data_IF_933643511405
#
_entry.id   IF_933643511405
#
_cell.length_a   1.000
_cell.length_b   1.000
_cell.length_c   1.000
_cell.angle_alpha   90.00
_cell.angle_beta   90.00
_cell.angle_gamma   90.00
#
_symmetry.space_group_name_H-M   'P 1'
#
loop_
_entity.id
_entity.type
_entity.pdbx_description
1 polymer ?
#
# COMPACT_ATOMS: atom_id res chain seq x y z
N UNK A 1 29.62 8.93 13.23
CA UNK A 1 28.85 7.99 12.62
C UNK A 1 28.54 8.35 10.76
N UNK A 2 29.06 7.53 10.18
CA UNK A 2 28.34 8.04 8.78
C UNK A 2 26.67 7.77 8.74
N UNK A 3 25.76 8.62 8.06
CA UNK A 3 24.00 8.49 8.13
C UNK A 3 24.03 7.45 7.19
N UNK A 4 23.36 6.57 7.07
CA UNK A 4 22.55 5.90 6.05
C UNK A 4 21.56 6.28 5.38
N UNK A 5 22.24 6.32 3.93
CA UNK A 5 21.50 6.51 2.80
C UNK A 5 20.65 5.94 2.62
N UNK A 6 18.99 5.94 2.11
CA UNK A 6 17.90 5.99 2.03
C UNK A 6 17.40 6.10 0.89
N UNK A 7 17.03 5.59 0.11
CA UNK A 7 16.00 5.85 -1.13
C UNK A 7 14.86 5.51 -0.72
N UNK A 8 14.00 6.37 -1.12
CA UNK A 8 12.34 5.72 -0.99
C UNK A 8 12.01 6.61 -2.52
N UNK A 9 11.45 5.29 -3.22
CA UNK A 9 11.32 5.24 -4.27
C UNK A 9 9.37 5.84 -4.61
N UNK A 10 9.29 6.73 -5.19
CA UNK A 10 7.99 7.07 -4.90
C UNK A 10 7.30 7.91 -3.94
N UNK A 11 8.50 8.44 -3.33
CA UNK A 11 8.49 9.65 -1.70
C UNK A 11 7.29 10.26 -1.74
N UNK A 12 6.47 10.93 -2.66
CA UNK A 12 5.69 11.72 -2.50
C UNK A 12 4.36 11.03 -2.73
N UNK A 13 4.18 9.51 -3.10
CA UNK A 13 2.78 8.97 -2.94
C UNK A 13 2.16 8.84 -1.62
N UNK A 14 1.04 8.36 -1.04
CA UNK A 14 0.39 8.10 0.31
C UNK A 14 1.44 7.45 0.64
N UNK A 15 2.03 6.42 0.63
CA UNK A 15 2.88 4.98 1.75
C UNK A 15 4.43 5.68 1.37
N UNK A 16 4.77 5.92 0.54
CA UNK A 16 6.22 6.68 0.09
C UNK A 16 6.49 7.52 0.86
N UNK A 17 5.39 8.91 1.12
CA UNK A 17 5.32 10.08 2.11
C UNK A 17 5.45 9.68 3.25
N UNK A 18 4.63 8.53 4.03
CA UNK A 18 4.50 8.13 4.91
C UNK A 18 5.85 7.34 5.42
N UNK A 19 6.50 6.88 4.75
CA UNK A 19 7.96 6.46 5.32
C UNK A 19 8.88 7.30 5.52
N UNK A 20 9.03 8.60 4.63
CA UNK A 20 9.81 9.52 4.77
C UNK A 20 9.40 10.39 6.13
N UNK A 21 8.17 10.40 6.35
CA UNK A 21 7.59 11.03 7.65
C UNK A 21 8.68 10.69 9.01
N UNK A 22 8.36 9.12 8.64
CA UNK A 22 9.06 8.04 10.18
C UNK A 22 10.82 8.34 9.88
N UNK A 23 10.76 7.97 8.69
CA UNK A 23 12.49 7.91 8.09
C UNK A 23 13.12 9.83 8.94
N UNK A 24 12.34 10.71 8.31
CA UNK A 24 12.99 11.91 8.85
C UNK A 24 13.29 12.36 10.19
N UNK A 25 12.96 11.73 11.24
CA UNK A 25 12.36 11.70 12.77
C UNK A 25 13.75 11.24 12.99
N UNK A 26 14.78 10.94 12.40
CA UNK A 26 15.92 10.02 12.94
C UNK A 26 17.36 10.50 12.46
N UNK A 27 18.28 10.94 13.13
CA UNK A 27 19.59 11.64 13.11
C UNK A 27 20.36 10.87 12.25
N UNK A 28 20.12 9.26 12.00
CA UNK A 28 21.49 8.48 11.84
C UNK A 28 20.94 8.32 10.03
N UNK A 29 20.10 8.35 9.61
CA UNK A 29 19.65 8.42 8.05
C UNK A 29 19.70 9.26 7.54
N UNK A 30 19.79 9.23 6.61
CA UNK A 30 20.01 10.40 5.19
C UNK A 30 19.17 9.93 4.09
N UNK A 31 18.01 10.91 3.80
CA UNK A 31 16.70 10.59 3.02
C UNK A 31 18.00 11.06 1.14
N UNK A 32 17.61 9.81 0.31
CA UNK A 32 17.66 10.31 -0.96
C UNK A 32 16.33 10.29 -1.52
N UNK A 33 15.73 10.98 -2.53
CA UNK A 33 14.47 10.94 -3.21
C UNK A 33 14.75 11.70 -4.13
N UNK A 34 13.66 11.75 -5.18
CA UNK A 34 13.78 12.24 -6.88
C UNK A 34 12.22 11.81 -6.74
N UNK A 35 11.83 12.96 -7.74
CA UNK A 35 10.49 13.32 -8.40
C UNK A 35 10.49 12.03 -9.69
N UNK A 36 9.50 12.31 -10.42
CA UNK A 36 9.22 11.82 -11.83
C UNK A 36 9.67 12.26 -12.68
N UNK A 37 9.64 13.66 -12.32
CA UNK A 37 10.54 14.91 -13.13
C UNK A 37 11.99 14.94 -13.08
N UNK A 38 12.50 14.18 -11.84
CA UNK A 38 13.99 13.79 -11.89
C UNK A 38 14.37 12.92 -12.14
N UNK A 39 13.43 11.79 -12.38
CA UNK A 39 14.52 10.35 -12.67
C UNK A 39 12.55 9.55 -13.07
N UNK A 40 12.71 9.14 -13.96
CA UNK A 40 11.77 8.00 -14.53
C UNK A 40 12.07 6.95 -14.47
N UNK A 41 11.45 6.41 -13.10
CA UNK A 41 11.56 4.97 -12.98
C UNK A 41 11.39 4.22 -14.18
N UNK A 42 10.67 4.07 -14.73
CA UNK A 42 10.41 3.37 -16.39
C UNK A 42 11.63 3.40 -17.40
N UNK A 43 12.37 4.36 -17.33
CA UNK A 43 13.34 4.52 -18.32
C UNK A 43 14.74 3.58 -17.41
N UNK A 44 15.28 2.64 -18.08
CA UNK A 44 16.35 2.08 -17.08
C UNK A 44 17.43 2.81 -17.51
N UNK A 45 17.92 3.20 -18.31
CA UNK A 45 19.09 3.84 -18.22
C UNK A 45 19.51 4.66 -17.32
N UNK A 46 18.30 5.31 -17.03
CA UNK A 46 18.21 6.62 -16.31
C UNK A 46 18.37 6.22 -14.47
N UNK A 47 17.56 4.97 -14.28
CA UNK A 47 17.84 4.40 -12.95
C UNK A 47 19.64 3.64 -12.69
N UNK A 48 20.02 3.38 -13.88
CA UNK A 48 21.26 2.55 -13.81
C UNK A 48 22.06 4.04 -13.14
N UNK A 49 22.06 4.91 -13.69
CA UNK A 49 22.85 6.15 -13.75
C UNK A 49 22.56 6.94 -12.20
N UNK A 50 21.29 6.48 -11.31
CA UNK A 50 21.32 7.65 -10.70
C UNK A 50 21.97 6.35 -9.14
N UNK A 51 21.45 4.84 -9.62
CA UNK A 51 21.89 3.89 -8.50
C UNK A 51 23.64 3.93 -8.82
N UNK A 52 24.22 4.18 -9.84
CA UNK A 52 25.79 4.17 -10.15
C UNK A 52 26.23 5.35 -9.80
N UNK A 53 25.33 6.72 -9.55
CA UNK A 53 26.25 7.97 -8.85
C UNK A 53 25.69 7.86 -7.39
N UNK A 54 24.62 7.83 -6.72
CA UNK A 54 24.26 7.92 -5.48
C UNK A 54 24.79 6.57 -4.85
N UNK A 55 25.38 6.97 -3.35
CA UNK A 55 26.19 5.92 -3.06
C UNK A 55 24.44 5.13 -1.89
N UNK A 56 23.57 4.85 -1.99
CA UNK A 56 22.42 4.21 -1.47
C UNK A 56 22.79 2.71 -0.44
N UNK A 57 22.59 2.78 0.85
CA UNK A 57 23.01 1.84 1.20
C UNK A 57 21.19 0.94 1.49
N UNK A 58 20.28 1.51 1.38
CA UNK A 58 19.02 1.12 1.97
C UNK A 58 17.99 1.79 0.38
N UNK A 59 16.46 0.57 0.28
CA UNK A 59 15.86 0.61 -0.83
C UNK A 59 14.32 0.89 -0.31
N UNK A 60 13.40 1.58 -0.08
CA UNK A 60 11.74 1.37 -0.02
C UNK A 60 11.30 1.52 -1.83
N UNK A 61 10.96 0.67 -2.19
CA UNK A 61 10.17 0.12 -3.46
C UNK A 61 8.90 0.63 -2.97
N UNK A 62 8.43 2.22 -2.89
CA UNK A 62 6.96 2.43 -2.99
C UNK A 62 6.99 3.00 -4.06
N UNK A 63 7.42 3.17 -5.35
CA UNK A 63 6.84 3.54 -6.54
C UNK A 63 6.13 2.96 -7.33
N UNK A 64 5.18 2.78 -7.86
CA UNK A 64 3.78 2.34 -8.43
C UNK A 64 3.23 2.82 -9.61
N UNK A 65 2.37 2.56 -10.71
CA UNK A 65 1.18 2.90 -11.35
C UNK A 65 0.15 2.44 -10.32
N UNK A 66 -0.24 3.26 -9.29
CA UNK A 66 -1.86 2.41 -8.69
C UNK A 66 -3.12 3.12 -8.92
N UNK A 67 -4.33 2.57 -8.59
CA UNK A 67 -5.86 3.30 -8.73
C UNK A 67 -6.51 2.72 -8.44
N UNK A 68 -7.72 2.62 -8.45
CA UNK A 68 -9.35 1.99 -8.14
C UNK A 68 -9.65 1.21 -9.03
N UNK A 69 -11.12 0.28 -9.10
CA UNK A 69 -11.89 -0.06 -9.87
C UNK A 69 -11.84 0.22 -11.25
N UNK A 70 -12.11 1.56 -11.62
CA UNK A 70 -12.29 2.13 -12.94
C UNK A 70 -10.94 2.20 -13.40
N UNK A 71 -9.47 2.58 -12.99
CA UNK A 71 -8.43 3.23 -13.56
C UNK A 71 -7.68 1.57 -13.79
N UNK A 72 -7.94 0.20 -13.06
CA UNK A 72 -7.54 -0.63 -13.84
C UNK A 72 -8.05 -1.38 -14.73
N UNK A 73 -9.51 -1.61 -14.78
CA UNK A 73 -10.22 -1.88 -16.32
C UNK A 73 -9.71 -0.95 -17.15
N UNK A 74 -9.75 0.66 -17.20
CA UNK A 74 -9.53 1.22 -18.21
C UNK A 74 -8.30 1.27 -19.09
N UNK A 75 -7.48 1.13 -18.29
CA UNK A 75 -5.92 1.64 -18.16
C UNK A 75 -4.88 -0.10 -17.80
N UNK A 76 -5.52 -1.16 -18.18
CA UNK A 76 -4.59 -2.62 -17.55
C UNK A 76 -3.12 -2.56 -18.68
N UNK A 77 -2.95 -1.99 -19.64
CA UNK A 77 -1.29 -1.94 -20.03
C UNK A 77 -0.34 -1.21 -19.54
N UNK A 78 -0.79 -0.20 -19.17
CA UNK A 78 -0.72 0.84 -18.24
C UNK A 78 0.08 0.32 -16.87
N UNK A 79 -0.79 -0.06 -16.23
CA UNK A 79 -0.60 -0.73 -14.65
C UNK A 79 0.21 -1.82 -14.59
N UNK A 80 0.13 -2.97 -16.09
CA UNK A 80 0.97 -4.13 -16.11
C UNK A 80 2.09 -3.41 -16.43
N UNK A 81 2.43 -2.49 -17.37
CA UNK A 81 4.00 -2.69 -18.10
C UNK A 81 4.73 -1.74 -17.48
N UNK A 82 4.01 -0.34 -16.86
CA UNK A 82 4.83 0.34 -15.47
C UNK A 82 5.36 -0.27 -14.51
N UNK A 83 4.35 -0.58 -13.60
CA UNK A 83 5.00 -1.39 -12.53
C UNK A 83 5.98 -2.46 -12.86
N UNK A 84 5.79 -3.32 -14.12
CA UNK A 84 6.77 -4.62 -14.61
C UNK A 84 8.32 -3.17 -14.95
N UNK A 85 8.18 -2.15 -15.24
CA UNK A 85 9.44 -1.94 -15.61
C UNK A 85 10.05 -1.17 -14.83
N UNK A 86 9.29 -0.23 -13.55
CA UNK A 86 9.49 0.05 -12.63
C UNK A 86 10.49 -0.80 -11.49
N UNK A 87 9.52 -2.14 -10.84
CA UNK A 87 10.31 -2.42 -10.17
C UNK A 87 11.42 -3.92 -10.82
N UNK A 88 11.60 -4.27 -12.13
CA UNK A 88 12.75 -4.61 -13.00
C UNK A 88 13.95 -3.83 -12.44
N UNK A 89 13.56 -2.16 -13.12
CA UNK A 89 14.79 -1.45 -13.22
C UNK A 89 15.39 -1.54 -11.64
N UNK A 90 14.64 -0.96 -10.72
CA UNK A 90 14.99 -0.67 -9.50
C UNK A 90 15.61 -1.93 -8.72
N UNK A 91 15.12 -2.86 -8.75
CA UNK A 91 15.60 -4.41 -8.28
C UNK A 91 16.86 -4.60 -8.93
N UNK A 92 17.19 -4.70 -10.14
CA UNK A 92 17.89 -4.84 -10.91
C UNK A 92 19.21 -3.86 -10.74
N UNK A 93 19.00 -2.70 -11.21
CA UNK A 93 20.03 -1.48 -10.69
C UNK A 93 20.53 -1.63 -9.40
N UNK A 94 20.11 -1.86 -8.49
CA UNK A 94 19.81 -2.15 -6.93
C UNK A 94 20.83 -3.07 -6.55
N UNK A 95 20.80 -4.05 -7.55
CA UNK A 95 22.14 -5.28 -7.30
C UNK A 95 23.00 -5.16 -8.12
N UNK A 96 22.91 -4.31 -9.56
CA UNK A 96 23.96 -3.80 -9.90
C UNK A 96 25.08 -2.97 -9.07
N UNK A 97 25.02 -1.95 -8.31
CA UNK A 97 25.07 -0.85 -7.48
C UNK A 97 25.55 -1.83 -6.38
N UNK A 98 25.44 -3.20 -6.09
CA UNK A 98 25.82 -3.79 -4.71
C UNK A 98 24.95 -3.34 -3.64
N UNK A 99 23.69 -3.08 -3.62
CA UNK A 99 22.87 -2.53 -2.79
C UNK A 99 22.51 -3.96 -1.83
N UNK A 100 22.63 -4.01 -0.66
CA UNK A 100 22.05 -5.82 0.03
C UNK A 100 20.73 -5.40 0.40
N UNK A 101 20.23 -4.27 0.74
CA UNK A 101 18.90 -3.89 1.31
C UNK A 101 17.65 -3.33 0.64
N UNK A 102 16.72 -4.07 0.46
CA UNK A 102 15.84 -3.56 -0.45
C UNK A 102 13.98 -3.93 0.31
N UNK A 103 13.50 -3.14 0.61
CA UNK A 103 12.27 -3.53 0.73
C UNK A 103 11.09 -3.20 -0.17
N UNK A 104 10.12 -4.35 -1.05
CA UNK A 104 9.27 -4.08 -1.82
C UNK A 104 8.15 -4.24 -1.98
N UNK A 105 7.63 -3.31 -1.93
CA UNK A 105 5.62 -2.71 -1.68
C UNK A 105 5.13 -3.49 -2.72
N UNK A 106 4.04 -5.13 -1.76
CA UNK A 106 3.22 -5.26 -3.09
C UNK A 106 1.63 -5.09 -2.58
N UNK A 107 0.85 -5.63 -2.38
CA UNK A 107 -0.67 -5.23 -2.56
C UNK A 107 -1.29 -6.40 -2.15
N UNK A 108 -2.27 -6.24 -1.17
CA UNK A 108 -2.94 -7.37 -0.76
C UNK A 108 -4.31 -8.21 -1.84
N UNK A 109 -4.42 -7.60 -3.79
CA UNK A 109 -5.01 -7.42 -4.71
C UNK A 109 -4.40 -8.77 -5.48
N UNK A 110 -2.47 -9.24 -4.44
CA UNK A 110 -2.04 -10.94 -5.15
C UNK A 110 -2.97 -11.75 -5.33
N UNK A 111 -3.60 -11.91 -3.99
CA UNK A 111 -4.59 -13.11 -3.23
C UNK A 111 -5.69 -13.71 -4.57
N UNK A 112 -5.57 -14.82 -4.90
CA UNK A 112 -6.64 -15.58 -5.51
C UNK A 112 -8.03 -14.79 -5.11
N UNK A 113 -8.96 -15.01 -6.36
CA UNK A 113 -10.39 -14.33 -5.70
C UNK A 113 -10.94 -14.64 -4.75
N UNK A 114 -10.80 -16.62 -4.37
CA UNK A 114 -11.29 -17.04 -3.52
C UNK A 114 -10.64 -17.70 -2.40
N UNK A 115 -9.72 -16.96 -2.40
CA UNK A 115 -8.63 -17.39 -1.43
C UNK A 115 -9.60 -17.82 0.35
N UNK A 116 -9.45 -18.60 0.99
CA UNK A 116 -9.49 -18.83 2.41
C UNK A 116 -9.36 -17.56 3.31
N UNK A 117 -9.89 -17.17 4.26
CA UNK A 117 -10.19 -15.72 5.16
C UNK A 117 -9.97 -16.45 6.47
N UNK A 118 -9.13 -15.90 6.58
CA UNK A 118 -8.27 -15.02 6.92
C UNK A 118 -6.85 -14.92 5.69
N UNK A 119 -6.65 -14.25 4.93
CA UNK A 119 -6.10 -14.58 3.82
C UNK A 119 -4.12 -14.77 4.29
N UNK A 120 -3.26 -15.83 4.44
CA UNK A 120 -2.14 -16.17 4.70
C UNK A 120 -1.24 -15.84 3.90
N UNK A 121 -0.08 -15.92 3.62
CA UNK A 121 1.13 -15.31 2.64
C UNK A 121 0.80 -16.60 1.83
N UNK A 122 0.59 -18.31 2.41
CA UNK A 122 0.94 -19.42 1.65
C UNK A 122 -0.43 -19.59 0.42
N UNK A 123 -1.23 -18.52 0.64
CA UNK A 123 -2.77 -18.39 -0.30
C UNK A 123 -2.39 -17.99 -2.02
N UNK A 124 -0.59 -16.72 -2.24
CA UNK A 124 -0.22 -16.78 -2.68
C UNK A 124 -0.24 -17.67 -4.20
N UNK A 125 -0.73 -17.65 -5.53
CA UNK A 125 -0.50 -18.44 -6.61
C UNK A 125 -1.16 -19.68 -6.70
N UNK A 126 -2.33 -19.92 -5.80
CA UNK A 126 -3.03 -21.16 -5.12
C UNK A 126 -4.02 -21.06 -5.87
N UNK A 127 -4.46 -20.03 -6.70
CA UNK A 127 -5.99 -19.97 -7.80
C UNK A 127 -6.42 -18.38 -8.44
N UNK A 128 -6.98 -18.39 -9.07
CA UNK A 128 -7.54 -17.34 -10.28
C UNK A 128 -7.40 -16.07 -9.61
N UNK A 129 -7.14 -14.89 -9.92
CA UNK A 129 -7.50 -13.84 -9.44
C UNK A 129 -8.29 -12.96 -9.80
N UNK A 130 -8.15 -11.78 -9.06
CA UNK A 130 -9.74 -10.94 -9.08
C UNK A 130 -10.07 -10.31 -10.87
N UNK A 131 -10.58 -10.81 -12.04
CA UNK A 131 -9.76 -10.15 -13.05
C UNK A 131 -9.83 -8.24 -13.08
N UNK A 132 -10.73 -7.63 -12.80
CA UNK A 132 -10.36 -6.35 -12.15
C UNK A 132 -8.98 -5.81 -11.99
N UNK A 133 -8.25 -6.59 -11.35
CA UNK A 133 -6.78 -6.36 -10.53
C UNK A 133 -5.88 -7.12 -11.31
N UNK A 134 -6.27 -8.34 -12.23
CA UNK A 134 -5.19 -9.11 -12.86
C UNK A 134 -3.81 -8.58 -13.10
N UNK A 135 -4.05 -7.53 -14.02
CA UNK A 135 -2.91 -6.85 -14.66
C UNK A 135 -1.98 -6.47 -13.50
N UNK A 136 -2.50 -5.66 -12.62
CA UNK A 136 -1.56 -5.43 -11.68
C UNK A 136 -0.99 -5.93 -10.73
N UNK A 137 -1.96 -7.01 -10.02
CA UNK A 137 -1.52 -8.14 -9.50
C UNK A 137 -0.55 -9.21 -9.83
N UNK A 138 -0.38 -9.40 -11.34
CA UNK A 138 0.38 -10.34 -12.03
C UNK A 138 1.78 -9.35 -11.83
N UNK A 139 2.30 -7.86 -11.92
CA UNK A 139 3.13 -7.60 -12.02
C UNK A 139 3.62 -6.94 -10.44
N UNK A 140 2.79 -6.90 -9.55
CA UNK A 140 3.15 -7.28 -8.27
C UNK A 140 3.77 -8.58 -7.78
N UNK A 141 2.91 -9.41 -8.20
CA UNK A 141 3.48 -10.92 -7.87
C UNK A 141 5.05 -11.13 -8.76
N UNK A 142 5.07 -10.73 -9.95
CA UNK A 142 6.89 -10.23 -10.57
C UNK A 142 7.73 -9.92 -9.93
N UNK A 143 7.58 -8.76 -9.00
CA UNK A 143 8.07 -7.91 -7.93
C UNK A 143 8.67 -8.26 -6.80
N UNK A 144 7.51 -9.24 -6.51
CA UNK A 144 7.77 -10.47 -5.09
C UNK A 144 8.89 -11.54 -5.56
N UNK A 145 9.00 -12.33 -7.35
CA UNK A 145 9.29 -13.36 -7.55
C UNK A 145 10.62 -12.54 -7.96
N UNK A 146 11.11 -11.58 -8.26
CA UNK A 146 12.41 -11.01 -8.48
C UNK A 146 13.40 -10.87 -7.30
N UNK A 147 12.72 -10.49 -5.97
CA UNK A 147 13.44 -10.22 -4.91
C UNK A 147 13.69 -11.46 -4.52
N UNK A 148 13.32 -12.64 -4.23
CA UNK A 148 12.72 -14.28 -4.12
C UNK A 148 14.58 -14.36 -5.17
N UNK A 149 14.61 -14.27 -6.13
CA UNK A 149 15.18 -15.07 -7.27
C UNK A 149 16.68 -14.16 -7.19
N UNK A 150 16.68 -12.74 -6.68
CA UNK A 150 18.20 -12.18 -6.36
C UNK A 150 18.35 -12.47 -4.73
N UNK A 151 17.77 -12.67 -4.22
CA UNK A 151 18.29 -13.23 -3.09
C UNK A 151 18.65 -14.92 -2.47
N UNK A 152 18.26 -15.74 -3.94
CA UNK A 152 18.44 -17.14 -3.56
C UNK A 152 19.83 -17.00 -4.82
N UNK A 153 19.86 -16.52 -5.65
CA UNK A 153 20.96 -16.30 -6.72
C UNK A 153 22.04 -15.28 -6.35
N UNK A 154 22.09 -14.65 -5.41
CA UNK A 154 22.82 -13.46 -5.44
C UNK A 154 22.96 -13.15 -4.06
N UNK A 155 22.65 -13.96 -3.20
CA UNK A 155 23.01 -13.40 -1.56
C UNK A 155 22.42 -12.59 -1.21
N UNK A 156 21.30 -11.65 -1.99
CA UNK A 156 20.28 -10.11 -1.21
C UNK A 156 19.53 -10.36 -0.73
N UNK A 157 19.37 -9.45 0.62
CA UNK A 157 18.60 -9.46 1.45
C UNK A 157 17.60 -8.44 0.59
N UNK A 158 16.28 -9.10 0.11
CA UNK A 158 15.19 -8.14 -0.35
C UNK A 158 14.59 -8.57 -0.15
N UNK A 159 13.43 -7.46 1.14
CA UNK A 159 12.07 -8.51 1.50
C UNK A 159 10.86 -8.43 0.87
N UNK A 160 9.81 -8.36 1.28
CA UNK A 160 8.66 -7.48 0.43
C UNK A 160 7.57 -7.72 1.52
N UNK A 161 6.78 -6.69 1.74
CA UNK A 161 5.27 -6.74 2.52
C UNK A 161 4.08 -6.17 1.44
N UNK A 162 3.28 -7.00 2.02
CA UNK A 162 2.00 -7.09 1.47
C UNK A 162 0.99 -6.28 2.57
N UNK A 163 0.58 -4.68 2.03
CA UNK A 163 -0.62 -4.02 2.58
C UNK A 163 -1.86 -4.75 2.46
N UNK A 164 -2.66 -4.60 3.66
CA UNK A 164 -4.08 -4.38 3.38
C UNK A 164 -4.99 -3.12 2.53
N UNK A 165 -5.86 -2.85 2.70
CA UNK A 165 -6.63 -2.18 2.06
C UNK A 165 -5.52 -0.91 3.45
N UNK A 166 -4.80 0.19 2.21
CA UNK A 166 -4.66 1.22 3.31
C UNK A 166 -5.44 2.54 2.90
N UNK A 167 -5.47 3.32 3.80
CA UNK A 167 -6.31 4.96 3.78
C UNK A 167 -5.13 5.51 4.66
N UNK A 168 -5.10 7.14 4.34
CA UNK A 168 -4.36 8.40 5.47
C UNK A 168 -3.99 9.71 4.72
N UNK A 169 -3.39 9.67 4.98
CA UNK A 169 -2.33 11.31 4.53
C UNK A 169 -2.11 11.06 3.73
N UNK A 170 -2.32 12.19 2.58
CA UNK A 170 -1.60 12.06 1.12
C UNK A 170 -2.37 10.90 0.24
N UNK A 171 -3.47 10.64 0.25
CA UNK A 171 -4.31 9.69 -0.63
C UNK A 171 -4.96 10.40 -1.68
N UNK A 172 -5.43 9.50 -2.60
CA UNK A 172 -6.38 10.24 -3.71
C UNK A 172 -7.89 10.44 -2.86
N UNK A 173 -7.99 11.84 -3.07
CA UNK A 173 -9.33 12.11 -2.86
C UNK A 173 -10.07 12.94 -3.85
N UNK A 174 -9.63 12.42 -5.34
CA UNK A 174 -10.70 12.83 -6.29
C UNK A 174 -11.90 11.79 -6.48
N UNK A 175 -13.27 12.61 -6.75
CA UNK A 175 -14.66 11.70 -6.51
C UNK A 175 -14.58 10.82 -7.38
N UNK A 176 -14.12 10.42 -8.45
CA UNK A 176 -13.99 8.86 -9.76
C UNK A 176 -12.93 8.28 -9.96
N UNK A 177 -11.20 8.72 -9.49
CA UNK A 177 -10.21 7.53 -9.24
C UNK A 177 -9.69 6.87 -7.93
N UNK A 178 -10.61 7.66 -6.59
CA UNK A 178 -10.35 6.78 -5.40
C UNK A 178 -10.68 5.84 -4.94
N UNK A 179 -10.16 5.19 -3.71
CA UNK A 179 -10.62 4.10 -3.14
C UNK A 179 -11.76 4.27 -2.28
N UNK A 180 -12.57 3.59 -1.75
CA UNK A 180 -13.32 3.35 -0.83
C UNK A 180 -13.29 4.71 0.19
N UNK A 181 -12.43 4.77 1.21
CA UNK A 181 -12.54 5.45 2.22
C UNK A 181 -11.87 6.88 1.48
N UNK A 182 -11.45 6.99 0.86
CA UNK A 182 -10.80 8.89 0.63
C UNK A 182 -12.38 9.07 -0.42
N UNK A 183 -13.18 8.35 -1.26
CA UNK A 183 -14.18 8.68 -2.21
C UNK A 183 -15.40 8.90 -1.17
N UNK A 184 -16.02 7.85 0.16
CA UNK A 184 -16.59 8.24 1.05
C UNK A 184 -16.13 9.58 1.65
N UNK A 185 -15.10 9.80 2.18
CA UNK A 185 -14.56 10.64 3.68
C UNK A 185 -14.95 12.48 2.58
N UNK A 186 -14.45 12.37 0.88
CA UNK A 186 -14.95 13.87 0.24
C UNK A 186 -16.83 13.45 0.53
N UNK A 187 -17.56 12.24 0.11
CA UNK A 187 -18.88 12.34 0.10
C UNK A 187 -20.13 13.01 1.11
N UNK A 188 -19.44 12.46 2.16
CA UNK A 188 -19.98 12.83 3.29
C UNK A 188 -19.31 14.11 4.03
N UNK A 189 -18.40 14.91 3.86
CA UNK A 189 -17.76 16.43 3.82
C UNK A 189 -18.73 17.17 3.08
N UNK A 190 -18.46 16.93 1.48
CA UNK A 190 -19.99 17.80 0.67
C UNK A 190 -21.46 17.55 1.29
N UNK A 191 -21.50 16.40 1.80
CA UNK A 191 -22.80 16.33 2.36
C UNK A 191 -23.13 17.23 3.61
N UNK A 192 -21.93 16.95 4.74
CA UNK A 192 -22.01 18.10 5.58
C UNK A 192 -22.30 19.51 5.52
N UNK A 193 -21.40 19.87 4.43
CA UNK A 193 -21.61 21.03 4.04
C UNK A 193 -22.65 21.90 3.46
N UNK A 194 -23.10 20.90 2.04
CA UNK A 194 -24.57 21.18 2.14
C UNK A 194 -25.93 21.00 2.52
N UNK A 195 -25.55 20.36 4.12
CA UNK A 195 -26.64 20.22 4.56
C UNK A 195 -28.25 19.13 3.87
N UNK A 196 -27.09 18.08 2.84
CA UNK A 196 -27.68 17.29 2.36
C UNK A 196 -28.33 15.94 3.26
N UNK A 197 -29.92 15.88 2.99
CA UNK A 197 -30.60 14.84 3.82
C UNK A 197 -29.81 13.59 3.90
N UNK A 198 -29.51 12.66 2.84
CA UNK A 198 -28.83 11.44 2.45
C UNK A 198 -27.16 11.20 1.90
N UNK A 199 -27.16 10.05 2.47
CA UNK A 199 -25.51 10.23 1.35
C UNK A 199 -25.71 8.60 0.83
N UNK A 200 -25.83 8.31 -0.44
CA UNK A 200 -26.19 6.55 -0.84
C UNK A 200 -24.86 6.15 -0.98
N UNK A 201 -24.81 4.76 -0.24
CA UNK A 201 -23.82 3.92 -0.10
C UNK A 201 -23.97 3.09 -1.26
N UNK A 202 -23.18 2.20 -2.38
CA UNK A 202 -23.47 1.36 -3.77
C UNK A 202 -23.44 0.03 -2.34
N UNK A 203 -24.23 -0.99 -2.52
CA UNK A 203 -23.83 -2.27 -1.84
C UNK A 203 -25.11 -2.61 -0.58
N UNK A 204 -25.39 -3.59 -0.19
CA UNK A 204 -25.88 -3.91 0.67
C UNK A 204 -25.02 -3.15 2.39
N UNK A 205 -23.64 -2.58 2.74
CA UNK A 205 -22.86 -2.90 3.55
C UNK A 205 -22.67 -4.06 3.92
N UNK A 206 -22.94 -4.97 3.78
CA UNK A 206 -22.47 -6.44 4.79
C UNK A 206 -21.52 -6.71 4.25
N UNK A 207 -20.44 -6.75 3.26
CA UNK A 207 -19.08 -7.29 2.75
C UNK A 207 -18.20 -6.66 4.29
N UNK A 208 -17.24 -7.50 4.40
CA UNK A 208 -16.55 -7.59 4.97
C UNK A 208 -14.97 -6.87 4.79
N UNK A 209 -14.38 -5.53 5.02
CA UNK A 209 -12.76 -5.61 4.42
C UNK A 209 -11.93 -5.40 6.04
N UNK A 210 -11.05 -5.62 5.51
CA UNK A 210 -9.79 -5.20 6.48
C UNK A 210 -9.66 -3.51 6.20
N UNK A 211 -9.06 -2.58 6.99
CA UNK A 211 -8.38 -1.55 6.40
C UNK A 211 -6.89 -1.33 7.66
N UNK A 212 -5.98 -0.16 6.84
CA UNK A 212 -4.54 -0.24 8.47
C UNK A 212 -4.65 1.38 7.71
N UNK A 213 -4.25 1.88 8.55
CA UNK A 213 -3.57 3.81 8.35
C UNK A 213 -2.32 3.44 8.01
N UNK A 214 -2.19 4.31 6.91
CA UNK A 214 -0.76 4.74 6.21
C UNK A 214 0.43 4.65 7.25
N UNK A 215 0.31 5.23 8.12
CA UNK A 215 1.52 5.73 8.86
C UNK A 215 1.53 4.10 9.81
N UNK A 216 1.09 3.47 10.37
CA UNK A 216 0.47 1.71 10.73
C UNK A 216 1.80 1.17 9.90
N UNK A 217 1.35 1.16 7.96
CA UNK A 217 2.20 0.41 7.16
C UNK A 217 3.16 0.67 6.94
N UNK A 218 3.46 2.43 7.23
CA UNK A 218 4.46 2.75 7.79
C UNK A 218 5.60 2.36 8.35
N UNK A 219 5.44 2.39 9.71
CA UNK A 219 5.65 1.73 10.99
C UNK A 219 6.12 -0.01 10.58
N UNK A 220 5.35 -0.49 10.04
CA UNK A 220 5.36 -1.86 9.78
C UNK A 220 6.49 -2.08 8.76
N UNK A 221 6.20 -1.29 7.66
CA UNK A 221 8.00 -1.55 6.51
C UNK A 221 8.93 -1.19 6.97
N UNK A 222 8.95 0.20 7.85
CA UNK A 222 10.56 0.21 8.74
C UNK A 222 10.60 -0.80 9.79
N UNK A 223 10.36 -1.59 10.63
CA UNK A 223 10.23 -2.53 11.46
C UNK A 223 10.56 -4.03 10.51
N UNK A 224 10.21 -3.83 9.09
CA UNK A 224 10.21 -5.35 8.52
C UNK A 224 11.51 -5.56 7.68
N UNK A 225 12.13 -4.01 7.06
CA UNK A 225 13.28 -3.75 6.69
C UNK A 225 14.39 -3.55 7.74
N UNK A 226 14.57 -3.35 9.05
CA UNK A 226 15.11 -3.15 9.67
C UNK A 226 15.32 -4.47 11.12
N UNK A 227 14.70 -5.49 10.67
CA UNK A 227 14.89 -6.70 11.30
C UNK A 227 16.26 -7.38 10.98
N UNK A 228 16.40 -8.18 11.90
CA UNK A 228 17.53 -9.01 11.31
C UNK A 228 17.99 -9.91 10.43
N UNK A 229 18.52 -9.94 9.45
CA UNK A 229 18.64 -11.10 8.43
C UNK A 229 18.16 -12.61 8.84
N UNK A 230 18.65 -12.91 10.11
CA UNK A 230 18.33 -14.39 10.00
C UNK A 230 17.22 -14.53 11.19
N UNK A 231 16.40 -13.33 12.13
CA UNK A 231 14.96 -13.54 12.51
C UNK A 231 13.95 -13.07 11.00
N UNK A 232 14.29 -12.68 9.62
CA UNK A 232 14.00 -12.73 8.79
C UNK A 232 13.44 -13.85 8.58
N UNK A 233 15.05 -14.94 8.17
CA UNK A 233 14.54 -16.28 7.28
C UNK A 233 13.90 -17.03 8.38
N UNK A 234 13.74 -17.53 9.85
CA UNK A 234 13.34 -18.17 10.51
C UNK A 234 11.79 -18.02 10.42
N UNK A 235 11.53 -16.92 9.95
CA UNK A 235 9.84 -16.42 9.96
C UNK A 235 9.52 -16.63 8.67
N UNK A 236 10.26 -16.70 7.88
CA UNK A 236 9.88 -16.76 5.82
C UNK A 236 10.39 -17.92 4.90
N UNK A 237 10.74 -17.86 4.38
CA UNK A 237 10.62 -19.58 3.22
C UNK A 237 11.60 -18.68 2.20
N UNK A 238 12.28 -18.96 1.55
CA UNK A 238 13.03 -18.69 0.19
C UNK A 238 12.15 -18.00 -1.10
N UNK A 239 11.22 -18.87 -0.97
CA UNK A 239 10.05 -18.87 -2.56
C UNK A 239 8.59 -18.23 -1.83
N UNK A 240 8.43 -17.96 -0.83
CA UNK A 240 7.71 -17.18 0.13
C UNK A 240 7.43 -16.81 1.21
N UNK A 241 8.84 -15.64 0.75
CA UNK A 241 9.47 -14.54 1.24
C UNK A 241 8.74 -13.36 2.39
N UNK A 242 7.55 -13.32 1.46
CA UNK A 242 6.44 -12.23 2.12
C UNK A 242 5.87 -12.22 3.26
N UNK A 243 5.51 -11.01 3.42
CA UNK A 243 4.97 -10.73 4.86
C UNK A 243 3.77 -9.93 4.25
N UNK A 244 2.49 -10.31 5.71
CA UNK A 244 1.24 -9.66 5.40
C UNK A 244 1.19 -8.40 6.43
N UNK A 245 0.92 -7.39 5.88
CA UNK A 245 0.86 -6.13 6.81
C UNK A 245 -0.08 -5.10 7.24
N UNK A 246 -1.28 -5.56 7.98
CA UNK A 246 -2.83 -5.67 7.90
C UNK A 246 -3.00 -5.18 9.78
N UNK A 247 -4.10 -5.35 10.29
CA UNK A 247 -4.67 -5.16 11.42
C UNK A 247 -5.10 -6.69 11.65
N UNK A 248 -5.63 -7.66 10.89
CA UNK A 248 -6.13 -9.05 11.45
C UNK A 248 -7.29 -8.68 11.69
N UNK A 249 -8.06 -7.81 11.59
CA UNK A 249 -9.65 -7.43 11.96
C UNK A 249 -10.51 -6.68 10.93
N UNK A 250 -11.48 -7.89 10.80
CA UNK A 250 -12.26 -6.65 9.40
C UNK A 250 -13.70 -6.28 10.06
N UNK A 251 -13.92 -5.18 9.62
CA UNK A 251 -15.37 -4.49 9.98
C UNK A 251 -16.22 -4.51 8.79
N UNK A 252 -17.57 -4.42 8.50
CA UNK A 252 -18.33 -4.06 7.25
C UNK A 252 -18.20 -3.07 6.49
N UNK A 253 -18.45 -2.99 5.89
CA UNK A 253 -18.71 -1.77 4.87
C UNK A 253 -19.64 -0.78 5.19
N UNK A 254 -20.67 -0.91 6.28
CA UNK A 254 -21.54 -0.76 6.78
C UNK A 254 -20.91 0.19 8.06
N UNK A 255 -20.83 -0.68 9.37
CA UNK A 255 -19.48 -0.02 10.44
C UNK A 255 -18.65 0.80 9.60
N UNK A 256 -18.19 0.92 8.87
CA UNK A 256 -16.82 1.95 8.20
C UNK A 256 -17.55 3.19 7.43
N UNK A 257 -18.80 3.04 6.95
CA UNK A 257 -19.71 4.33 6.42
C UNK A 257 -20.18 5.23 7.91
N UNK A 258 -20.50 4.60 8.86
CA UNK A 258 -21.13 5.00 9.97
C UNK A 258 -20.14 5.52 10.85
N UNK A 259 -18.58 4.70 11.15
CA UNK A 259 -17.57 5.24 11.84
C UNK A 259 -17.60 6.65 11.02
N UNK A 260 -17.36 6.47 9.62
CA UNK A 260 -17.08 8.00 8.35
C UNK A 260 -17.72 8.83 9.05
N UNK A 261 -19.03 8.61 8.84
CA UNK A 261 -20.05 9.76 8.87
C UNK A 261 -19.98 10.23 10.38
N UNK A 262 -19.96 9.99 11.53
CA UNK A 262 -19.73 10.10 13.10
C UNK A 262 -17.97 10.87 12.68
N UNK A 263 -17.06 10.57 12.24
CA UNK A 263 -15.55 11.49 12.21
C UNK A 263 -15.90 12.94 11.61
N UNK A 264 -16.38 12.25 10.75
CA UNK A 264 -16.78 13.40 9.44
C UNK A 264 -17.68 14.78 9.80
N UNK A 265 -18.94 14.21 10.91
CA UNK A 265 -20.00 14.82 11.65
C UNK A 265 -20.98 15.12 10.74
N UNK A 266 -20.95 14.29 9.91
CA UNK A 266 -22.50 14.11 9.27
C UNK A 266 -23.68 13.72 9.98
N UNK A 267 -24.82 14.46 10.04
CA UNK A 267 -25.62 13.97 10.80
C UNK A 267 -27.44 13.14 10.13
N UNK A 268 -27.31 13.35 8.48
CA UNK A 268 -27.87 12.69 8.24
C UNK A 268 -28.34 11.59 7.40
N UNK A 269 -28.93 10.90 6.98
CA UNK A 269 -28.62 9.12 7.00
C UNK A 269 -28.40 8.67 5.83
N UNK A 270 -27.42 7.63 6.11
CA UNK A 270 -27.07 6.65 5.08
C UNK A 270 -27.61 5.79 4.48
N UNK A 271 -28.02 6.11 3.12
CA UNK A 271 -29.23 4.69 2.20
C UNK A 271 -28.08 3.80 1.77
N UNK A 272 -28.01 2.48 1.64
CA UNK A 272 -26.81 1.67 1.25
C UNK A 272 -28.21 1.25 -0.25
N UNK A 273 -27.57 1.50 -1.71
CA UNK A 273 -28.10 1.18 -2.95
C UNK A 273 -27.99 -0.68 -2.95
N UNK A 274 -28.67 -1.44 -2.39
CA UNK A 274 -28.90 -2.71 -2.74
C UNK A 274 -29.21 -2.99 -4.19
N UNK A 275 -29.48 -2.08 -5.08
CA UNK A 275 -29.21 -2.95 -6.71
C UNK A 275 -28.24 -2.76 -7.09
N UNK A 276 -27.26 -1.90 -6.65
CA UNK A 276 -25.67 -2.66 -6.79
C UNK A 276 -25.28 -3.72 -5.99
N UNK A 277 -24.35 -4.46 -7.01
CA UNK A 277 -23.72 -5.48 -6.35
C UNK A 277 -22.47 -5.52 -5.47
N UNK A 278 -22.30 -6.18 -4.01
CA UNK A 278 -21.40 -6.15 -3.31
C UNK A 278 -20.15 -6.85 -4.05
N UNK A 279 -19.06 -6.96 -3.63
CA UNK A 279 -18.17 -7.56 -3.39
C UNK A 279 -17.71 -8.75 -3.07
N UNK A 280 -17.10 -9.64 -3.21
CA UNK A 280 -16.50 -10.46 -2.10
C UNK A 280 -17.42 -10.62 -0.84
N UNK A 281 -17.80 -11.49 -0.09
CA UNK A 281 -18.63 -11.45 1.59
C UNK A 281 -17.48 -11.08 2.40
N UNK A 282 -16.25 -11.27 1.99
CA UNK A 282 -14.95 -11.41 3.32
C UNK A 282 -13.38 -11.13 2.74
N UNK A 283 -13.12 -9.92 3.04
CA UNK A 283 -11.19 -10.44 2.64
C UNK A 283 -10.60 -9.20 3.78
N UNK A 284 -9.79 -10.46 4.26
CA UNK A 284 -8.76 -9.56 4.98
C UNK A 284 -7.76 -10.31 5.19
N UNK A 285 -6.15 -10.01 6.02
CA UNK A 285 -5.23 -10.92 5.76
C UNK A 285 -4.88 -11.41 6.75
N UNK A 286 -4.34 -13.09 7.19
CA UNK A 286 -3.57 -13.30 8.17
C UNK A 286 -2.24 -12.62 8.31
N UNK A 287 -2.10 -11.66 9.75
CA UNK A 287 -0.84 -11.45 10.45
C UNK A 287 -0.08 -12.08 11.38
N UNK A 288 -0.55 -12.89 11.00
CA UNK A 288 0.14 -14.07 12.31
C UNK A 288 1.62 -14.32 11.83
N UNK A 289 2.49 -13.92 11.11
CA UNK A 289 3.70 -13.69 10.56
C UNK A 289 4.12 -12.34 10.94
N UNK A 290 3.89 -11.45 10.88
CA UNK A 290 3.71 -9.95 11.49
C UNK A 290 3.65 -9.81 12.96
N UNK A 291 2.40 -10.68 13.32
CA UNK A 291 2.90 -10.57 14.87
C UNK A 291 4.20 -11.57 15.53
N UNK A 292 4.05 -12.26 15.20
CA UNK A 292 5.44 -13.11 15.48
C UNK A 292 6.74 -12.49 15.00
N UNK A 293 6.98 -11.58 14.28
CA UNK A 293 8.12 -10.53 14.21
C UNK A 293 7.97 -9.46 15.21
N UNK A 294 7.11 -9.56 16.10
CA UNK A 294 7.18 -8.10 17.30
C UNK A 294 6.63 -6.97 16.99
N UNK A 295 5.61 -6.92 15.65
CA UNK A 295 4.77 -5.97 15.04
C UNK A 295 3.39 -5.82 15.27
N UNK A 296 2.60 -5.09 16.01
CA UNK A 296 1.34 -4.52 15.88
C UNK A 296 0.83 -2.96 15.48
N UNK A 297 -0.02 -3.20 14.56
CA UNK A 297 -0.81 -2.13 14.55
C UNK A 297 -1.62 -1.27 15.76
N UNK A 298 -1.37 0.20 15.52
CA UNK A 298 -1.73 1.20 16.61
C UNK A 298 -3.06 1.83 16.73
N UNK A 299 -2.90 2.23 15.43
CA UNK A 299 -4.68 3.09 15.44
C UNK A 299 -5.41 2.16 14.65
N UNK A 300 -6.66 2.57 15.68
CA UNK A 300 -7.86 1.81 15.30
C UNK A 300 -8.85 2.38 13.97
N UNK A 301 -9.76 1.71 13.48
CA UNK A 301 -10.43 2.89 12.31
C UNK A 301 -10.73 4.16 12.63
N UNK A 302 -11.58 4.26 14.08
CA UNK A 302 -11.85 5.59 14.08
C UNK A 302 -10.52 6.24 14.17
N UNK A 303 -9.91 6.22 15.48
CA UNK A 303 -8.49 7.32 14.94
C UNK A 303 -7.89 7.52 13.69
N UNK A 304 -7.13 6.43 12.50
CA UNK A 304 -7.01 6.60 11.36
C UNK A 304 -8.16 7.74 10.89
N UNK A 305 -9.36 7.52 11.05
CA UNK A 305 -9.54 7.73 9.80
C UNK A 305 -10.20 9.68 10.56
N UNK A 306 -9.96 9.85 12.00
CA UNK A 306 -9.85 10.81 12.56
C UNK A 306 -8.92 12.06 11.81
N UNK A 307 -7.61 11.24 11.77
CA UNK A 307 -6.53 11.78 11.50
C UNK A 307 -6.48 12.01 10.07
N UNK A 308 -6.83 11.13 9.35
CA UNK A 308 -7.32 11.64 7.91
C UNK A 308 -8.37 12.40 7.55
N UNK A 309 -9.29 12.75 8.26
CA UNK A 309 -9.97 13.71 8.22
C UNK A 309 -9.68 15.28 8.12
N UNK A 310 -8.58 14.95 9.53
CA UNK A 310 -7.97 16.27 9.71
C UNK A 310 -7.54 16.81 8.77
N UNK A 311 -6.58 16.07 8.15
CA UNK A 311 -5.42 16.42 7.05
C UNK A 311 -6.35 16.33 6.04
N UNK A 312 -6.84 15.81 5.45
CA UNK A 312 -8.33 16.17 4.33
C UNK A 312 -8.60 17.32 4.66
N UNK A 313 -9.24 18.48 5.25
CA UNK A 313 -9.34 19.25 5.55
C UNK A 313 -8.64 20.40 5.03
N UNK A 314 -7.38 20.34 5.88
CA UNK A 314 -6.58 21.35 6.04
C UNK A 314 -5.59 21.01 4.68
N UNK A 315 -6.05 20.21 3.89
CA UNK A 315 -5.30 19.98 2.24
C UNK A 315 -6.62 19.88 1.02
N UNK A 316 -7.71 20.44 1.89
CA UNK A 316 -9.08 20.39 0.75
C UNK A 316 -8.54 21.17 -0.41
N UNK A 317 -7.96 22.25 -0.88
CA UNK A 317 -7.99 23.42 -1.56
C UNK A 317 -6.59 22.86 -2.47
N UNK A 318 -5.62 21.91 -2.16
CA UNK A 318 -4.59 21.44 -2.46
C UNK A 318 -4.84 19.45 -2.92
N UNK A 319 -5.35 19.01 -3.58
CA UNK A 319 -5.86 17.49 -3.82
C UNK A 319 -5.00 17.48 -4.58
N UNK A 320 -4.43 16.73 -5.39
CA UNK A 320 -3.92 15.69 -5.97
C UNK A 320 -4.30 15.29 -6.99
N UNK A 321 -5.15 15.81 -8.02
CA UNK A 321 -5.72 15.15 -9.36
C UNK A 321 -4.66 14.67 -10.26
#
# INVERSE_FOLDING_TARGET
>A
MTKKRIYVAGHRGMVGSAICRQLSLRDDIELVVKTHKELDLTVQKDVDAFFEQEKIDQVYLAAAKVGGIYANNTFPAEFIYQNLMIESNIIHSAHKAGIQKLLFLGSSCIYPKFAKQPMNESALLTGILEPTNEPYAIAKIAGIKLCESYNRQYGRDYRSIMPTNLYGINDNFHPENSHVIPALMRRFHEAKESGAPEVIVWGTGTPMREFLYVDDMAAASVHVMELDEAIYQQNTQPMLSHINVGTGVDCSIREMAETMASVVGYQGKIVFDVTKPDGTPRKLMDVTRLKNLGWQYRYNLHEGLSLTYKWFIENINSFRG
#
